data_IF_864630226064
#
_entry.id   IF_864630226064
#
_cell.length_a   1.000
_cell.length_b   1.000
_cell.length_c   1.000
_cell.angle_alpha   90.00
_cell.angle_beta   90.00
_cell.angle_gamma   90.00
#
_symmetry.space_group_name_H-M   'P 1'
#
loop_
_entity.id
_entity.type
_entity.pdbx_description
1 polymer ?
#
# COMPACT_ATOMS: atom_id res chain seq x y z
N UNK A 1 20.34 -12.47 1.84
CA UNK A 1 19.42 -10.98 2.52
C UNK A 1 18.12 -11.28 1.74
N UNK A 2 17.48 -11.32 3.23
CA UNK A 2 15.69 -10.94 2.82
C UNK A 2 15.22 -9.37 3.25
N UNK A 3 15.35 -8.70 2.31
CA UNK A 3 14.86 -7.61 2.34
C UNK A 3 13.36 -7.97 2.18
N UNK A 4 11.95 -7.74 3.00
CA UNK A 4 10.86 -7.64 2.76
C UNK A 4 10.48 -6.42 1.88
N UNK A 5 9.50 -6.83 0.90
CA UNK A 5 9.26 -6.12 -0.56
C UNK A 5 8.25 -5.26 0.65
N UNK A 6 8.80 -3.88 0.00
CA UNK A 6 8.39 -2.40 1.15
C UNK A 6 7.66 -1.84 0.31
N UNK A 7 6.33 -0.91 0.65
CA UNK A 7 5.44 -0.30 0.29
C UNK A 7 6.27 0.76 -1.22
N UNK A 8 6.17 0.44 -2.06
CA UNK A 8 6.41 1.44 -3.16
C UNK A 8 6.67 2.87 -3.27
N UNK A 9 5.83 3.63 -2.65
CA UNK A 9 5.23 5.19 -2.25
C UNK A 9 5.91 5.32 -0.58
N UNK A 10 6.43 4.57 0.19
CA UNK A 10 6.79 4.85 1.45
C UNK A 10 7.74 6.05 1.28
N UNK A 11 8.81 5.85 0.30
CA UNK A 11 9.36 7.20 0.31
C UNK A 11 8.88 8.51 0.43
N UNK A 12 8.18 8.54 -0.55
CA UNK A 12 7.56 9.81 -1.08
C UNK A 12 5.89 10.29 0.27
N UNK A 13 5.87 9.49 0.70
CA UNK A 13 4.95 9.65 2.02
C UNK A 13 5.76 10.06 2.81
N UNK A 14 7.07 9.63 2.94
CA UNK A 14 7.96 10.06 4.31
C UNK A 14 8.42 10.98 4.00
N UNK A 15 8.90 11.90 3.31
CA UNK A 15 9.22 13.26 2.62
C UNK A 15 8.04 13.72 2.55
N UNK A 16 6.62 13.98 1.86
CA UNK A 16 5.06 14.45 2.40
C UNK A 16 5.26 14.52 3.93
N UNK A 17 5.11 13.93 4.72
CA UNK A 17 4.76 13.99 6.26
C UNK A 17 6.11 14.77 6.69
N UNK A 18 7.51 14.76 5.93
CA UNK A 18 8.10 15.59 6.33
C UNK A 18 7.82 16.77 6.55
N UNK A 19 6.84 17.73 5.52
CA UNK A 19 6.88 18.60 5.06
C UNK A 19 8.41 19.44 4.01
N UNK A 20 8.72 18.14 3.35
CA UNK A 20 9.69 18.89 2.83
C UNK A 20 9.18 18.84 1.29
N UNK A 21 8.29 19.30 0.92
CA UNK A 21 7.15 18.75 -0.03
C UNK A 21 8.13 20.00 -1.19
N UNK A 22 8.99 19.20 -2.10
CA UNK A 22 9.47 19.58 -3.07
C UNK A 22 8.97 19.68 -4.62
N UNK A 23 8.71 20.77 -5.18
CA UNK A 23 8.16 20.25 -6.85
C UNK A 23 8.55 19.36 -7.86
N UNK A 24 10.18 18.85 -7.04
CA UNK A 24 10.61 17.59 -7.63
C UNK A 24 10.75 16.19 -6.99
N UNK A 25 10.70 15.19 -7.49
CA UNK A 25 11.05 13.90 -6.74
C UNK A 25 12.36 13.30 -7.88
N UNK A 26 13.44 13.04 -6.87
CA UNK A 26 14.79 12.34 -7.20
C UNK A 26 14.96 13.14 -8.37
N UNK A 27 14.81 14.43 -8.54
CA UNK A 27 15.48 15.30 -9.54
C UNK A 27 14.52 15.66 -10.95
N UNK A 28 13.39 14.92 -10.78
CA UNK A 28 12.46 15.01 -12.07
C UNK A 28 11.32 15.79 -11.94
N UNK A 29 10.58 16.78 -12.36
CA UNK A 29 9.40 17.20 -11.40
C UNK A 29 8.26 16.42 -11.92
N UNK A 30 7.40 16.91 -10.49
CA UNK A 30 6.34 16.15 -9.80
C UNK A 30 5.13 16.43 -10.98
N UNK A 31 4.05 15.50 -11.80
CA UNK A 31 3.14 15.17 -12.30
C UNK A 31 2.55 16.83 -12.00
N UNK A 32 1.78 17.49 -12.99
CA UNK A 32 0.75 18.64 -12.73
C UNK A 32 -0.42 18.27 -11.95
N UNK A 33 -1.03 17.14 -11.76
CA UNK A 33 -1.91 16.99 -10.57
C UNK A 33 -1.59 16.90 -9.09
N UNK A 34 -0.36 16.59 -8.91
CA UNK A 34 0.16 16.08 -7.73
C UNK A 34 1.08 17.19 -7.51
N UNK A 35 1.34 18.42 -7.95
CA UNK A 35 2.14 19.07 -8.03
C UNK A 35 0.98 20.67 -7.43
N UNK A 36 -0.16 20.31 -8.18
CA UNK A 36 -1.30 21.15 -7.45
C UNK A 36 -1.82 20.70 -5.95
N UNK A 37 -1.92 19.13 -5.92
CA UNK A 37 -2.74 18.73 -4.49
C UNK A 37 -1.44 19.80 -3.34
N UNK A 38 -0.62 19.21 -3.86
CA UNK A 38 1.15 19.73 -2.84
C UNK A 38 0.85 20.98 -2.71
N UNK A 39 0.77 22.15 -3.31
CA UNK A 39 0.49 23.19 -3.19
C UNK A 39 -0.81 24.12 -2.35
N UNK A 40 -1.82 22.92 -2.26
CA UNK A 40 -3.27 23.07 -1.36
C UNK A 40 -2.12 22.35 -0.11
N UNK A 41 -4.09 21.77 0.39
CA UNK A 41 -3.53 21.02 1.69
C UNK A 41 -3.58 19.41 1.21
N UNK A 42 -2.55 18.99 1.14
CA UNK A 42 -1.85 17.82 1.22
C UNK A 42 -2.32 16.17 2.36
N UNK A 43 -3.44 16.99 3.34
CA UNK A 43 -3.09 15.79 4.50
C UNK A 43 -4.37 14.83 4.01
N UNK A 44 -4.96 15.16 2.79
CA UNK A 44 -6.01 13.67 2.43
C UNK A 44 -4.89 13.18 1.07
N UNK A 45 -4.00 13.34 0.84
CA UNK A 45 -2.96 12.88 0.38
C UNK A 45 -1.89 11.72 1.14
N UNK A 46 -1.70 12.38 1.79
CA UNK A 46 -1.04 11.47 2.99
C UNK A 46 -1.81 10.52 3.73
N UNK A 47 -3.03 10.89 4.42
CA UNK A 47 -3.75 9.84 4.52
C UNK A 47 -3.84 8.81 3.73
N UNK A 48 -4.31 9.13 2.30
CA UNK A 48 -4.61 7.96 1.19
C UNK A 48 -3.55 7.04 1.44
N UNK A 49 -2.68 7.79 1.27
CA UNK A 49 -0.90 6.88 0.94
C UNK A 49 -0.75 5.85 1.97
N UNK A 50 -1.03 6.50 3.28
CA UNK A 50 -1.10 5.79 4.58
C UNK A 50 -2.05 4.77 4.59
N UNK A 51 -3.28 5.11 4.18
CA UNK A 51 -3.85 3.49 4.50
C UNK A 51 -3.65 3.08 3.11
N UNK A 52 -3.26 3.20 1.76
CA UNK A 52 -2.73 2.12 0.89
C UNK A 52 -1.61 1.48 0.98
N UNK A 53 -0.82 2.13 2.01
CA UNK A 53 0.72 1.68 2.67
C UNK A 53 -0.03 0.36 3.46
N UNK A 54 -1.17 0.74 4.26
CA UNK A 54 -1.60 -0.30 5.21
C UNK A 54 -2.03 -1.67 4.65
N UNK A 55 -2.86 -1.16 2.96
CA UNK A 55 -3.25 -2.52 2.49
C UNK A 55 -2.26 -3.21 2.13
N UNK A 56 -1.42 -2.60 1.60
CA UNK A 56 -0.14 -3.29 0.86
C UNK A 56 0.46 -4.28 2.07
N UNK A 57 0.87 -3.58 3.35
CA UNK A 57 1.87 -4.40 4.15
C UNK A 57 0.41 -5.87 5.02
N UNK A 58 -0.66 -5.52 4.81
CA UNK A 58 -2.01 -6.15 5.28
C UNK A 58 -2.27 -7.36 4.05
N UNK A 59 -1.93 -7.25 2.39
CA UNK A 59 -1.21 -8.36 1.71
C UNK A 59 -0.56 -9.28 1.89
N UNK A 60 0.70 -8.22 1.93
CA UNK A 60 1.90 -9.35 2.61
C UNK A 60 2.17 -10.01 3.54
N UNK A 61 1.39 -9.64 4.88
CA UNK A 61 1.09 -10.42 6.27
C UNK A 61 0.46 -11.53 5.68
N UNK A 62 -0.57 -11.09 4.97
CA UNK A 62 -1.66 -12.54 5.20
C UNK A 62 -1.08 -13.52 4.15
N UNK A 63 -0.33 -13.18 2.99
CA UNK A 63 0.00 -13.84 2.23
C UNK A 63 1.36 -15.00 2.56
N UNK A 64 2.25 -14.01 3.81
CA UNK A 64 3.08 -15.00 5.10
C UNK A 64 2.78 -15.75 5.42
N UNK A 65 1.44 -15.38 5.91
CA UNK A 65 0.84 -16.70 7.30
C UNK A 65 0.03 -17.58 6.11
N UNK A 66 -0.52 -17.61 4.75
CA UNK A 66 -0.53 -18.36 3.93
C UNK A 66 0.52 -19.33 3.58
N UNK A 67 1.33 -18.83 3.36
CA UNK A 67 2.84 -19.66 3.22
C UNK A 67 3.46 -20.86 4.34
N UNK A 68 3.40 -19.85 5.46
CA UNK A 68 3.73 -20.42 5.98
C UNK A 68 3.16 -21.57 6.51
N UNK A 69 1.61 -21.51 6.73
CA UNK A 69 0.23 -22.60 7.18
C UNK A 69 0.62 -23.66 5.80
N UNK A 70 0.49 -23.64 4.58
CA UNK A 70 0.82 -24.64 3.72
C UNK A 70 2.65 -25.65 3.72
N UNK A 71 2.74 -24.75 4.57
CA UNK A 71 4.32 -25.90 4.76
C UNK A 71 4.54 -26.61 5.52
N UNK A 72 3.90 -26.17 6.74
CA UNK A 72 3.57 -26.93 7.93
C UNK A 72 2.16 -28.25 7.66
N UNK A 73 1.35 -27.85 6.97
CA UNK A 73 0.16 -28.77 6.87
C UNK A 73 0.61 -29.49 5.78
N UNK A 74 1.79 -29.46 5.08
CA UNK A 74 2.47 -30.70 3.97
C UNK A 74 3.00 -31.53 4.80
N UNK A 75 3.36 -31.39 5.94
CA UNK A 75 3.69 -32.58 7.40
C UNK A 75 2.77 -33.10 8.31
N UNK A 76 1.87 -32.34 7.94
CA UNK A 76 1.21 -32.49 9.02
C UNK A 76 0.22 -34.07 8.97
N UNK A 77 0.18 -34.71 10.26
CA UNK A 77 -0.47 -35.86 9.79
C UNK A 77 -2.27 -35.97 9.81
N UNK A 78 -3.07 -36.62 9.12
CA UNK A 78 -4.40 -36.40 9.21
C UNK A 78 -4.79 -36.93 10.68
N UNK A 79 -5.90 -36.36 11.25
CA UNK A 79 -6.31 -36.60 12.42
C UNK A 79 -5.83 -35.70 13.58
N UNK A 80 -4.54 -35.57 14.00
CA UNK A 80 -3.38 -35.09 14.51
C UNK A 80 -3.34 -33.06 14.49
N UNK A 81 -4.19 -32.29 14.60
CA UNK A 81 -3.73 -31.02 14.48
C UNK A 81 -2.93 -30.44 15.08
N UNK A 82 -1.83 -30.38 14.75
CA UNK A 82 -0.54 -29.74 15.72
C UNK A 82 -0.82 -28.36 16.34
N UNK A 83 -0.76 -28.19 17.55
CA UNK A 83 -0.71 -26.57 18.36
C UNK A 83 -0.46 -25.85 17.54
N UNK A 84 0.65 -25.53 16.60
CA UNK A 84 1.47 -24.63 15.47
C UNK A 84 0.66 -24.30 14.26
N UNK A 85 0.03 -25.31 13.77
CA UNK A 85 -1.22 -25.00 12.78
C UNK A 85 -2.26 -24.48 13.17
N UNK A 86 -3.16 -24.97 14.45
CA UNK A 86 -3.87 -24.08 15.34
C UNK A 86 -3.88 -22.69 15.08
N UNK A 87 -2.32 -22.67 15.71
CA UNK A 87 -1.97 -20.67 15.91
C UNK A 87 -1.72 -20.40 15.11
N UNK A 88 -1.65 -21.02 13.71
CA UNK A 88 -1.29 -20.79 12.51
C UNK A 88 -2.66 -19.84 11.48
N UNK A 89 -3.48 -20.96 12.14
CA UNK A 89 -5.06 -20.84 11.92
C UNK A 89 -5.96 -19.50 12.26
N UNK A 90 -5.48 -19.35 13.66
CA UNK A 90 -5.77 -18.07 14.36
C UNK A 90 -5.00 -17.10 14.04
N UNK A 91 -3.61 -16.91 13.68
CA UNK A 91 -2.84 -15.64 13.26
C UNK A 91 -3.22 -15.44 11.70
N UNK A 92 -3.87 -16.68 11.00
CA UNK A 92 -4.54 -15.78 9.79
C UNK A 92 -6.07 -15.11 9.89
N UNK A 93 -6.52 -16.12 10.54
CA UNK A 93 -8.21 -14.95 10.77
C UNK A 93 -7.66 -13.57 10.98
N UNK A 94 -6.87 -13.62 11.71
CA UNK A 94 -6.49 -12.09 12.58
C UNK A 94 -6.03 -11.14 11.76
N UNK A 95 -4.98 -11.58 10.47
CA UNK A 95 -4.66 -11.13 9.70
C UNK A 95 -5.59 -10.67 8.71
N UNK A 96 -6.60 -11.43 8.15
CA UNK A 96 -7.82 -11.12 7.43
C UNK A 96 -8.21 -10.36 7.36
N UNK A 97 -9.02 -10.30 9.05
CA UNK A 97 -9.52 -9.47 9.54
C UNK A 97 -8.72 -7.73 9.70
N UNK A 98 -7.74 -7.96 9.76
CA UNK A 98 -6.88 -6.56 9.71
C UNK A 98 -7.32 -5.83 8.29
N UNK A 99 -6.27 -6.90 7.32
CA UNK A 99 -6.60 -6.67 6.24
C UNK A 99 -8.10 -6.17 5.84
N UNK A 100 -9.31 -6.68 6.11
CA UNK A 100 -9.89 -5.98 5.51
C UNK A 100 -10.74 -5.13 6.39
N UNK A 101 -10.39 -4.40 7.50
CA UNK A 101 -10.22 -3.06 8.00
C UNK A 101 -9.23 -2.20 6.95
N UNK A 102 -8.37 -2.68 6.85
CA UNK A 102 -7.37 -1.49 6.18
C UNK A 102 -8.09 -1.00 4.69
N UNK A 103 -8.57 -2.49 4.21
CA UNK A 103 -9.07 -2.10 2.68
C UNK A 103 -10.80 -0.81 3.24
N UNK A 104 -11.05 -1.07 4.33
CA UNK A 104 -12.23 -0.17 4.47
C UNK A 104 -11.95 1.27 4.71
N UNK A 105 -10.44 1.35 5.47
CA UNK A 105 -10.14 2.36 5.68
C UNK A 105 -9.60 3.14 4.55
N UNK A 106 -8.80 2.30 3.28
CA UNK A 106 -8.45 2.61 2.31
C UNK A 106 -9.76 3.53 1.31
N UNK A 107 -10.89 2.52 1.34
CA UNK A 107 -12.27 3.28 0.39
C UNK A 107 -12.63 4.48 1.26
N UNK A 108 -12.66 4.76 2.43
CA UNK A 108 -13.02 5.74 2.98
C UNK A 108 -12.13 6.62 2.38
N UNK A 109 -10.82 6.77 2.83
CA UNK A 109 -9.53 7.99 2.95
C UNK A 109 -10.20 8.24 0.98
N UNK A 110 -9.89 7.25 -0.07
CA UNK A 110 -10.13 7.41 -1.23
C UNK A 110 -11.24 8.13 -1.33
N UNK A 111 -12.23 8.08 -1.13
CA UNK A 111 -13.79 8.58 -1.41
C UNK A 111 -13.66 10.63 -0.52
N UNK A 112 -12.40 10.53 0.77
CA UNK A 112 -12.39 11.62 0.44
C UNK A 112 -11.36 12.54 0.04
N UNK A 113 -10.44 11.65 -0.54
CA UNK A 113 -9.63 12.47 -1.03
C UNK A 113 -9.93 12.66 -2.75
N UNK A 114 -11.13 11.56 -3.43
CA UNK A 114 -11.54 12.13 -4.92
C UNK A 114 -12.62 13.76 -4.36
N UNK A 115 -13.19 13.54 -3.69
CA UNK A 115 -13.90 14.84 -3.55
C UNK A 115 -13.34 15.67 -2.83
N UNK A 116 -12.35 15.53 -1.58
CA UNK A 116 -11.36 17.17 -1.84
C UNK A 116 -10.74 17.96 -2.86
N UNK A 117 -10.15 16.81 -4.12
CA UNK A 117 -9.46 17.15 -4.94
C UNK A 117 -10.28 17.01 -6.48
N UNK A 118 -11.83 17.32 -6.17
CA UNK A 118 -12.82 17.10 -7.32
C UNK A 118 -12.09 16.54 -8.18
N UNK A 119 -11.77 15.48 -7.92
CA UNK A 119 -11.38 14.24 -9.23
C UNK A 119 -12.98 13.57 -9.61
N UNK A 120 -13.00 13.58 -10.94
CA UNK A 120 -14.05 12.59 -11.08
C UNK A 120 -13.66 11.17 -11.81
N UNK A 121 -15.01 10.27 -11.14
CA UNK A 121 -14.30 9.41 -10.94
C UNK A 121 -15.18 8.32 -12.10
N UNK A 122 -14.59 7.57 -13.05
CA UNK A 122 -15.80 7.19 -14.23
C UNK A 122 -16.64 6.17 -13.54
N UNK A 123 -18.05 6.23 -14.08
CA UNK A 123 -19.15 5.43 -13.21
C UNK A 123 -19.14 3.92 -13.58
N UNK A 124 -18.07 3.72 -14.91
CA UNK A 124 -18.35 2.05 -14.77
C UNK A 124 -16.82 1.36 -13.53
N UNK A 125 -16.16 2.39 -13.62
CA UNK A 125 -15.05 1.86 -12.50
C UNK A 125 -15.27 1.60 -10.68
N UNK A 126 -14.65 0.57 -10.40
CA UNK A 126 -15.03 1.62 -8.19
C UNK A 126 -14.03 1.99 -8.27
N UNK A 127 -14.51 2.83 -7.15
CA UNK A 127 -13.81 3.86 -6.55
C UNK A 127 -12.32 3.61 -6.70
N UNK A 128 -12.55 2.19 -5.73
CA UNK A 128 -11.08 1.48 -5.07
C UNK A 128 -9.67 1.63 -6.31
N UNK A 129 -10.64 0.70 -7.50
CA UNK A 129 -9.99 0.64 -8.75
C UNK A 129 -9.00 2.09 -9.29
N UNK A 130 -9.87 3.09 -9.41
CA UNK A 130 -9.58 3.87 -9.49
C UNK A 130 -8.50 4.60 -9.29
N UNK A 131 -8.55 4.90 -7.43
CA UNK A 131 -7.65 5.53 -6.72
C UNK A 131 -6.08 4.86 -6.60
N UNK A 132 -6.40 3.54 -6.59
CA UNK A 132 -4.79 2.51 -7.17
C UNK A 132 -4.40 3.08 -8.43
N UNK A 133 -5.54 3.09 -9.46
CA UNK A 133 -5.00 3.27 -10.55
C UNK A 133 -3.86 4.69 -10.37
N UNK A 134 -4.70 5.60 -10.03
CA UNK A 134 -4.59 7.24 -9.99
C UNK A 134 -3.25 7.15 -9.10
N UNK A 135 -2.98 6.76 -8.00
CA UNK A 135 -1.44 6.35 -7.42
C UNK A 135 -0.17 6.01 -8.09
N UNK A 136 -0.57 4.69 -8.87
CA UNK A 136 0.38 4.36 -9.89
C UNK A 136 0.85 5.34 -11.04
N UNK A 137 -0.05 6.10 -11.69
CA UNK A 137 -0.04 6.78 -12.48
C UNK A 137 0.80 8.04 -11.58
N UNK A 138 0.61 8.60 -10.84
CA UNK A 138 0.90 9.91 -10.44
C UNK A 138 1.87 9.78 -9.38
N UNK A 139 1.75 9.64 -8.65
CA UNK A 139 2.87 9.48 -7.23
C UNK A 139 4.55 8.48 -7.69
N UNK A 140 5.07 9.30 -7.58
CA UNK A 140 6.48 8.45 -7.45
C UNK A 140 7.02 7.08 -6.79
N UNK A 141 6.99 5.99 -7.54
CA UNK A 141 7.78 5.34 -6.25
C UNK A 141 8.97 5.52 -6.01
N UNK A 142 9.27 4.74 -5.31
CA UNK A 142 10.80 4.68 -4.43
C UNK A 142 11.53 5.26 -5.22
N UNK A 143 12.69 5.91 -5.25
CA UNK A 143 14.03 5.79 -5.89
C UNK A 143 14.30 5.42 -5.92
N UNK A 144 14.61 3.90 -7.18
CA UNK A 144 15.40 3.09 -7.03
C UNK A 144 17.09 3.77 -7.49
N UNK A 145 17.96 3.11 -5.98
CA UNK A 145 19.60 4.08 -6.59
C UNK A 145 19.56 3.76 -8.17
N UNK A 146 20.32 4.50 -8.80
CA UNK A 146 20.54 4.70 -10.05
C UNK A 146 21.23 3.44 -10.21
N UNK A 147 20.91 2.46 -11.09
CA UNK A 147 21.31 1.41 -11.52
C UNK A 147 23.13 2.03 -11.95
N UNK A 148 23.97 1.34 -11.14
CA UNK A 148 25.06 1.18 -11.77
C UNK A 148 25.15 0.69 -13.45
N UNK A 149 24.47 1.63 -13.94
CA UNK A 149 25.25 1.12 -15.88
C UNK A 149 26.73 1.24 -15.53
N UNK A 150 27.29 0.30 -16.07
CA UNK A 150 28.48 -0.28 -16.22
C UNK A 150 28.64 0.41 -18.07
N UNK A 151 29.47 2.14 -17.54
CA UNK A 151 29.77 2.35 -18.88
C UNK A 151 29.14 3.65 -18.82
#
# INVERSE_FOLDING_TARGET
>A
MNTSPSFPHADFLSQLEASTAACAWAGAPLPEPLRVLMAGDDAGLIQLLKARAAVWQASLDTDAVADELRRYQKFARPGQPSPHIVQLRQRQAAVQRSASRARQTFVAAAAAFVREAAIEVPQRMALETFVIGWIETHVPKAALPPRHEPG
#
